data_IF_143615441928
#
_entry.id   IF_143615441928
#
_cell.length_a   1.000
_cell.length_b   1.000
_cell.length_c   1.000
_cell.angle_alpha   90.00
_cell.angle_beta   90.00
_cell.angle_gamma   90.00
#
_symmetry.space_group_name_H-M   'P 1'
#
loop_
_entity.id
_entity.type
_entity.pdbx_description
1 polymer ?
#
# COMPACT_ATOMS: atom_id res chain seq x y z
N UNK A 1 -1.48 18.07 5.70
CA UNK A 1 -1.15 18.68 6.31
C UNK A 1 -0.50 20.13 6.78
N UNK A 2 0.02 21.08 5.75
CA UNK A 2 0.01 23.00 6.42
C UNK A 2 -0.68 23.01 6.99
N UNK A 3 -1.87 22.59 7.08
CA UNK A 3 -2.87 23.06 8.25
C UNK A 3 -1.92 22.86 10.01
N UNK A 4 -2.40 21.82 9.99
CA UNK A 4 -0.97 21.46 11.12
C UNK A 4 0.66 22.34 11.37
N UNK A 5 0.93 22.33 10.39
CA UNK A 5 2.18 23.29 10.38
C UNK A 5 2.09 24.88 10.58
N UNK A 6 0.89 25.60 10.00
CA UNK A 6 0.26 26.53 10.45
C UNK A 6 0.04 27.27 11.88
N UNK A 7 -0.54 26.48 12.07
CA UNK A 7 -1.58 26.26 13.68
C UNK A 7 -0.24 25.94 14.55
N UNK A 8 0.62 25.18 14.44
CA UNK A 8 1.94 24.83 15.16
C UNK A 8 2.76 26.10 15.23
N UNK A 9 3.19 26.25 14.02
CA UNK A 9 3.71 27.72 13.72
C UNK A 9 3.03 29.21 14.92
N UNK A 10 1.62 29.03 14.64
CA UNK A 10 0.76 30.29 15.19
C UNK A 10 1.22 29.87 16.84
N UNK A 11 1.01 28.57 17.35
CA UNK A 11 1.27 28.51 18.76
C UNK A 11 2.09 28.73 19.25
N UNK A 12 3.36 28.08 19.07
CA UNK A 12 4.65 29.08 19.25
C UNK A 12 5.07 29.92 18.79
N UNK A 13 4.60 30.88 18.18
CA UNK A 13 5.09 32.16 17.79
C UNK A 13 6.08 33.27 18.55
N UNK A 14 6.06 32.74 19.86
CA UNK A 14 7.02 33.38 20.93
C UNK A 14 8.34 32.58 21.10
N UNK A 15 8.94 31.74 20.35
CA UNK A 15 9.69 30.84 20.04
C UNK A 15 10.50 30.74 19.53
N UNK A 16 11.51 31.49 19.50
CA UNK A 16 12.82 31.35 17.71
C UNK A 16 13.13 29.98 17.06
N UNK A 17 13.11 29.11 17.96
CA UNK A 17 13.63 27.88 17.57
C UNK A 17 12.04 26.74 17.00
N UNK A 18 10.76 27.16 17.47
CA UNK A 18 9.64 26.48 17.40
C UNK A 18 8.57 26.88 16.75
N UNK A 19 8.46 28.50 16.52
CA UNK A 19 7.44 29.11 16.13
C UNK A 19 7.55 29.56 14.25
N UNK A 20 9.07 29.09 13.78
CA UNK A 20 9.05 28.88 12.53
C UNK A 20 9.93 27.75 11.74
N UNK A 21 8.95 26.64 12.45
CA UNK A 21 9.17 25.21 11.72
C UNK A 21 8.56 25.34 10.03
N UNK A 22 9.49 24.66 9.27
CA UNK A 22 9.60 24.46 7.85
C UNK A 22 8.53 23.26 7.74
N UNK A 23 8.14 21.94 8.56
CA UNK A 23 7.73 20.99 9.01
C UNK A 23 7.79 20.16 10.12
N UNK A 24 7.44 18.88 10.21
CA UNK A 24 6.80 18.17 11.61
C UNK A 24 7.34 16.50 11.33
N UNK A 25 7.94 15.98 12.48
CA UNK A 25 7.65 14.26 12.25
C UNK A 25 6.42 13.86 12.71
N UNK A 26 6.33 13.19 11.70
CA UNK A 26 5.21 12.47 11.80
C UNK A 26 4.54 11.82 13.35
N UNK A 27 5.41 11.16 14.13
CA UNK A 27 4.96 10.57 15.79
C UNK A 27 4.91 12.41 16.41
N UNK A 28 5.07 13.31 15.70
CA UNK A 28 3.81 14.42 16.72
C UNK A 28 2.07 14.67 16.63
N UNK A 29 2.00 13.54 15.59
CA UNK A 29 0.73 13.54 15.27
C UNK A 29 -0.43 13.38 16.61
N UNK A 30 -0.19 11.97 16.99
CA UNK A 30 -0.85 11.54 18.71
C UNK A 30 -0.83 12.52 19.77
N UNK A 31 0.31 13.56 19.47
CA UNK A 31 0.54 14.75 20.91
C UNK A 31 -0.80 15.83 21.09
N UNK A 32 -1.51 15.64 18.97
CA UNK A 32 -2.46 17.09 19.10
C UNK A 32 -2.97 16.64 20.00
N UNK A 33 -3.62 15.48 19.93
CA UNK A 33 -4.52 14.97 21.15
C UNK A 33 -4.67 15.88 22.37
N UNK A 34 -3.37 15.84 23.11
CA UNK A 34 -3.35 16.58 24.56
C UNK A 34 -2.83 17.84 24.19
N UNK A 35 -3.16 18.14 23.60
CA UNK A 35 -3.17 19.92 23.17
C UNK A 35 -4.56 20.24 23.22
N UNK A 36 -5.41 20.84 24.06
CA UNK A 36 -6.86 21.12 24.20
C UNK A 36 -7.01 22.77 24.28
N UNK A 37 -8.24 23.17 24.05
CA UNK A 37 -9.10 24.46 24.07
C UNK A 37 -8.92 24.73 25.72
N UNK A 38 -8.78 26.21 25.85
CA UNK A 38 -9.12 26.20 27.63
C UNK A 38 -10.08 25.79 28.37
N UNK A 39 -11.31 25.64 27.70
CA UNK A 39 -12.01 24.55 28.79
C UNK A 39 -11.82 23.49 28.51
N UNK A 40 -10.98 22.75 28.00
CA UNK A 40 -10.89 21.56 27.63
C UNK A 40 -11.78 20.39 26.94
N UNK A 41 -12.67 20.75 26.31
CA UNK A 41 -13.40 20.00 25.03
C UNK A 41 -13.60 19.99 24.35
N UNK A 42 -12.44 20.81 23.42
CA UNK A 42 -12.31 20.32 22.03
C UNK A 42 -10.74 20.17 22.36
N UNK A 43 -9.87 19.19 21.78
CA UNK A 43 -8.69 18.67 21.46
C UNK A 43 -8.07 19.22 19.92
N UNK A 44 -7.38 19.99 19.64
CA UNK A 44 -6.25 20.32 18.62
C UNK A 44 -6.82 19.36 16.98
N UNK A 45 -6.80 17.65 16.96
CA UNK A 45 -7.05 17.15 16.67
C UNK A 45 -8.46 17.41 16.17
N UNK A 46 -9.49 17.81 17.18
CA UNK A 46 -11.19 17.89 16.83
C UNK A 46 -11.15 19.26 16.29
N UNK A 47 -10.57 19.99 16.10
CA UNK A 47 -10.12 21.20 15.73
C UNK A 47 -10.12 20.99 14.30
N UNK A 48 -9.34 20.58 14.11
CA UNK A 48 -8.00 20.05 12.56
C UNK A 48 -9.25 19.18 11.57
N UNK A 49 -9.88 18.10 12.31
CA UNK A 49 -10.45 17.62 11.28
C UNK A 49 -11.68 18.41 11.14
N UNK A 50 -12.52 19.10 12.14
CA UNK A 50 -13.65 20.09 12.11
C UNK A 50 -13.79 21.01 10.89
N UNK A 51 -12.09 21.82 11.03
CA UNK A 51 -11.79 22.76 10.31
C UNK A 51 -11.68 21.98 8.64
N UNK A 52 -10.78 21.12 8.33
CA UNK A 52 -10.66 20.49 7.01
C UNK A 52 -12.23 20.16 6.58
N UNK A 53 -13.21 19.24 7.06
CA UNK A 53 -14.31 18.96 6.94
C UNK A 53 -15.02 20.56 6.41
N UNK A 54 -14.97 21.91 7.01
CA UNK A 54 -16.24 22.74 6.68
C UNK A 54 -15.14 23.65 6.11
N UNK A 55 -13.51 23.56 5.47
CA UNK A 55 -13.15 24.72 4.79
C UNK A 55 -12.41 24.31 3.84
N UNK A 56 -12.30 22.92 3.68
CA UNK A 56 -11.60 22.01 2.79
C UNK A 56 -12.73 21.35 1.91
N UNK A 57 -13.30 20.27 2.73
CA UNK A 57 -14.46 19.57 1.92
C UNK A 57 -15.66 19.75 1.54
N UNK A 58 -15.72 21.11 2.17
CA UNK A 58 -17.14 21.86 1.70
C UNK A 58 -17.25 21.93 0.04
N UNK A 59 -15.71 21.98 -0.30
CA UNK A 59 -16.00 22.15 -2.04
C UNK A 59 -16.04 21.13 -2.93
N UNK A 60 -15.96 19.46 -2.02
CA UNK A 60 -15.78 18.06 -2.31
C UNK A 60 -16.72 17.17 -2.35
N UNK A 61 -17.65 17.49 -1.51
CA UNK A 61 -18.48 16.18 -1.02
C UNK A 61 -17.97 15.59 0.39
N UNK A 62 -17.58 16.27 1.01
CA UNK A 62 -17.27 15.33 3.08
C UNK A 62 -17.58 14.33 2.86
N UNK A 63 -16.40 13.93 2.75
CA UNK A 63 -16.36 12.33 3.46
C UNK A 63 -17.42 10.87 2.33
N UNK A 64 -17.18 11.43 1.22
CA UNK A 64 -17.78 9.97 0.22
C UNK A 64 -16.64 9.95 -0.83
N UNK A 65 -16.54 8.52 -1.30
CA UNK A 65 -15.29 8.33 -2.28
C UNK A 65 -14.97 9.30 -3.14
N UNK A 66 -15.73 10.11 -3.32
CA UNK A 66 -15.28 11.01 -4.27
C UNK A 66 -14.29 12.71 -3.70
N UNK A 67 -13.58 12.82 -2.47
CA UNK A 67 -13.02 13.38 -1.68
C UNK A 67 -11.48 12.77 -2.63
N UNK A 68 -10.31 13.88 -3.00
CA UNK A 68 -9.57 14.44 -3.57
C UNK A 68 -8.20 13.41 -2.56
N UNK A 69 -8.78 12.72 -1.20
CA UNK A 69 -8.20 12.28 0.00
C UNK A 69 -9.31 11.17 0.42
N UNK A 70 -9.54 10.00 0.32
CA UNK A 70 -10.52 9.48 0.66
C UNK A 70 -10.30 8.87 2.01
N UNK A 71 -10.54 8.88 2.99
CA UNK A 71 -10.06 8.43 4.29
C UNK A 71 -9.99 6.57 4.42
N UNK A 72 -8.68 6.18 4.37
CA UNK A 72 -8.77 4.72 4.36
C UNK A 72 -9.16 4.63 6.04
N UNK A 73 -10.04 3.43 5.43
CA UNK A 73 -11.00 2.61 6.72
C UNK A 73 -9.93 2.16 7.81
N UNK A 74 -10.09 1.84 8.93
CA UNK A 74 -9.08 1.87 9.82
C UNK A 74 -8.50 0.30 9.77
N UNK A 75 -9.31 -0.56 9.24
CA UNK A 75 -8.90 -1.56 9.17
C UNK A 75 -7.39 -1.81 8.13
N UNK A 76 -7.85 -1.33 6.89
CA UNK A 76 -6.62 -1.31 5.82
C UNK A 76 -5.34 -0.70 6.46
N UNK A 77 -5.23 0.66 7.18
CA UNK A 77 -4.39 1.24 8.05
C UNK A 77 -3.64 -0.04 8.87
N UNK A 78 -4.50 -0.68 9.52
CA UNK A 78 -3.95 -1.33 10.89
C UNK A 78 -3.45 -2.62 10.17
N UNK A 79 -3.71 -3.44 8.73
CA UNK A 79 -3.20 -4.52 8.13
C UNK A 79 -1.69 -3.92 7.48
N UNK A 80 -2.21 -2.65 7.22
CA UNK A 80 -1.14 -2.08 6.15
C UNK A 80 0.41 -1.84 7.49
N UNK A 81 -0.37 -1.56 8.95
CA UNK A 81 1.34 -1.28 10.01
C UNK A 81 1.40 -2.38 10.31
N UNK A 82 0.78 -3.54 10.02
CA UNK A 82 1.73 -5.24 10.70
C UNK A 82 2.58 -5.74 9.54
N UNK A 83 2.79 -5.49 8.25
CA UNK A 83 3.70 -5.73 7.45
C UNK A 83 4.95 -5.33 7.78
N UNK A 84 5.87 -6.67 7.65
CA UNK A 84 7.22 -6.59 7.77
C UNK A 84 8.21 -6.30 6.83
N UNK A 85 8.87 -5.50 5.81
CA UNK A 85 9.42 -5.67 4.63
C UNK A 85 10.79 -6.61 4.95
N UNK A 86 11.19 -6.93 6.27
CA UNK A 86 12.11 -8.09 6.11
C UNK A 86 11.61 -9.53 5.65
N UNK A 87 10.11 -9.50 6.39
CA UNK A 87 9.47 -11.02 5.87
C UNK A 87 8.98 -11.02 3.93
N UNK A 88 8.22 -9.46 3.49
CA UNK A 88 8.41 -10.08 2.30
C UNK A 88 9.42 -10.06 1.45
N UNK A 89 10.91 -9.43 1.90
CA UNK A 89 11.58 -9.55 1.25
C UNK A 89 12.19 -10.89 1.16
N UNK A 90 12.24 -11.66 2.33
CA UNK A 90 12.28 -12.93 2.34
C UNK A 90 11.19 -14.11 1.08
N UNK A 91 10.01 -13.37 1.83
CA UNK A 91 9.29 -14.07 0.62
C UNK A 91 9.48 -14.13 -1.17
N UNK A 92 9.34 -12.93 -1.25
CA UNK A 92 9.76 -12.33 -2.47
C UNK A 92 11.03 -13.48 -3.05
N UNK A 93 12.15 -13.65 -2.24
CA UNK A 93 13.55 -14.04 -2.58
C UNK A 93 13.19 -16.06 -2.61
N UNK A 94 12.19 -16.36 -1.79
CA UNK A 94 11.92 -17.33 -1.62
C UNK A 94 11.63 -18.09 -3.34
N UNK A 95 10.34 -17.08 -3.30
CA UNK A 95 9.32 -17.15 -4.37
C UNK A 95 10.09 -16.98 -5.85
N UNK A 96 11.21 -16.05 -6.15
CA UNK A 96 12.13 -16.14 -7.53
C UNK A 96 13.09 -17.44 -6.73
N UNK A 97 13.46 -18.10 -6.12
CA UNK A 97 14.14 -19.54 -6.51
C UNK A 97 13.22 -20.39 -6.98
N UNK A 98 11.75 -20.73 -6.04
CA UNK A 98 10.95 -21.18 -6.47
C UNK A 98 10.39 -21.18 -7.92
N UNK A 99 10.13 -20.06 -8.91
CA UNK A 99 10.04 -19.63 -9.88
C UNK A 99 11.42 -20.33 -10.96
N UNK A 100 12.43 -20.01 -10.40
CA UNK A 100 13.91 -20.24 -11.20
C UNK A 100 13.89 -22.15 -11.03
N UNK A 101 14.03 -22.36 -9.75
CA UNK A 101 13.67 -23.99 -9.67
C UNK A 101 12.68 -24.37 -10.61
N UNK A 102 11.73 -24.13 -11.00
CA UNK A 102 10.28 -24.53 -11.62
C UNK A 102 11.19 -24.25 -13.84
N UNK A 103 11.58 -23.47 -13.32
CA UNK A 103 12.51 -22.80 -14.92
C UNK A 103 13.33 -24.19 -15.54
N UNK A 104 14.15 -24.19 -14.41
CA UNK A 104 15.15 -25.75 -14.14
C UNK A 104 14.51 -27.17 -15.21
N UNK A 105 13.66 -27.58 -14.55
CA UNK A 105 12.83 -28.95 -14.37
C UNK A 105 12.34 -28.69 -16.04
N UNK A 106 12.05 -27.55 -16.85
CA UNK A 106 11.63 -27.58 -18.29
C UNK A 106 12.47 -28.27 -19.12
N UNK A 107 13.98 -27.69 -18.51
CA UNK A 107 15.39 -27.81 -19.68
C UNK A 107 15.48 -29.22 -19.30
N UNK A 108 15.63 -29.72 -17.97
CA UNK A 108 16.21 -31.33 -17.58
C UNK A 108 14.87 -31.64 -18.48
N UNK A 109 13.87 -31.37 -18.59
CA UNK A 109 12.48 -32.29 -18.98
C UNK A 109 12.59 -32.53 -20.91
N UNK A 110 13.17 -31.12 -21.52
CA UNK A 110 13.88 -31.19 -22.60
C UNK A 110 15.20 -32.32 -22.87
N UNK A 111 15.97 -32.20 -21.39
CA UNK A 111 17.12 -32.78 -22.22
C UNK A 111 16.89 -34.73 -21.95
N UNK A 112 16.01 -34.72 -20.90
CA UNK A 112 15.24 -36.22 -20.71
C UNK A 112 14.49 -36.64 -21.74
N UNK A 113 13.61 -36.06 -22.21
CA UNK A 113 12.91 -35.99 -23.72
C UNK A 113 14.19 -36.34 -24.59
N UNK A 114 15.29 -35.67 -25.27
CA UNK A 114 16.22 -36.30 -25.98
C UNK A 114 17.22 -37.57 -25.66
N UNK A 115 17.49 -37.77 -24.41
CA UNK A 115 18.63 -38.72 -24.18
C UNK A 115 17.76 -40.35 -23.47
N UNK A 116 16.10 -40.01 -23.46
CA UNK A 116 15.39 -41.10 -23.63
C UNK A 116 15.21 -41.57 -25.00
N UNK A 117 16.10 -42.64 -25.25
CA UNK A 117 16.06 -43.38 -26.73
C UNK A 117 14.70 -43.77 -26.84
N UNK A 118 13.71 -43.51 -26.81
CA UNK A 118 12.05 -43.80 -27.12
C UNK A 118 11.80 -44.42 -28.12
N UNK A 119 12.44 -45.52 -28.62
CA UNK A 119 12.10 -46.15 -30.18
C UNK A 119 10.43 -45.72 -30.27
N UNK A 120 10.50 -44.89 -31.17
CA UNK A 120 8.94 -45.03 -32.02
C UNK A 120 7.75 -45.53 -31.34
N UNK A 121 7.33 -44.53 -30.05
CA UNK A 121 5.74 -44.65 -29.96
C UNK A 121 5.00 -43.53 -30.26
N UNK A 122 5.58 -42.50 -31.30
CA UNK A 122 5.27 -41.09 -31.83
C UNK A 122 4.33 -41.38 -32.79
N UNK A 123 4.38 -43.27 -33.13
CA UNK A 123 3.26 -43.45 -34.32
C UNK A 123 1.60 -43.66 -33.83
N UNK A 124 1.47 -43.53 -33.01
CA UNK A 124 0.40 -44.46 -32.00
C UNK A 124 -0.19 -42.59 -31.33
N UNK A 125 0.61 -41.97 -31.03
CA UNK A 125 -0.41 -40.96 -29.56
C UNK A 125 -0.60 -39.45 -30.62
N UNK A 126 -1.86 -39.65 -30.93
CA UNK A 126 -2.25 -38.22 -31.65
C UNK A 126 -1.64 -37.15 -30.67
N UNK A 127 -1.32 -36.01 -30.52
CA UNK A 127 -1.44 -35.18 -29.80
C UNK A 127 -2.45 -34.02 -30.02
N UNK A 128 -3.62 -34.33 -29.91
CA UNK A 128 -4.21 -33.00 -30.29
C UNK A 128 -4.30 -32.24 -29.08
N UNK A 129 -4.55 -30.81 -29.31
CA UNK A 129 -4.41 -29.75 -28.11
C UNK A 129 -5.25 -29.69 -27.67
N UNK A 130 -5.34 -30.60 -26.59
CA UNK A 130 -6.33 -29.92 -25.25
C UNK A 130 -6.22 -28.47 -24.57
N UNK A 131 -6.40 -27.75 -25.74
CA UNK A 131 -7.16 -26.11 -25.44
C UNK A 131 -7.90 -26.22 -25.74
N UNK A 132 -8.91 -26.14 -24.93
CA UNK A 132 -10.62 -25.31 -25.08
C UNK A 132 -10.25 -24.21 -26.18
N UNK A 133 -11.66 -24.24 -27.36
CA UNK A 133 -11.36 -23.38 -28.20
C UNK A 133 -11.77 -22.02 -28.12
N UNK A 134 -11.02 -21.32 -28.28
CA UNK A 134 -11.35 -19.84 -28.21
C UNK A 134 -12.78 -19.17 -28.23
N UNK A 135 -11.99 -17.88 -27.21
CA UNK A 135 -12.76 -16.91 -27.27
C UNK A 135 -11.67 -15.55 -27.96
N UNK A 136 -11.41 -15.60 -29.09
CA UNK A 136 -11.20 -14.82 -29.32
C UNK A 136 -12.38 -13.12 -29.80
N UNK A 137 -11.86 -11.97 -29.34
CA UNK A 137 -12.23 -10.50 -29.97
C UNK A 137 -13.89 -9.95 -30.08
N UNK A 138 -14.16 -9.42 -29.06
CA UNK A 138 -15.28 -8.38 -29.67
C UNK A 138 -14.50 -7.02 -28.66
#
# INVERSE_FOLDING_TARGET
MGLVLALGNHMNGGNRTRGQADGFALDILPKLKDVKSRDNRISLVDYVVSYYLHNVDKVLNGGTDKSIFPLPEPQDVFLAAQVKFDDLTRDLRHLGRDLTNLQYPEHLLTGLCRDAQIPNLLGRISWAPVWPPDVRRR
#
